data_IF_219402004723
#
_entry.id   IF_219402004723
#
_cell.length_a   1.000
_cell.length_b   1.000
_cell.length_c   1.000
_cell.angle_alpha   90.00
_cell.angle_beta   90.00
_cell.angle_gamma   90.00
#
_symmetry.space_group_name_H-M   'P 1'
#
loop_
_entity.id
_entity.type
_entity.pdbx_description
1 polymer ?
#
# COMPACT_ATOMS: atom_id res chain seq x y z
N UNK A 1 21.69 3.58 -2.57
CA UNK A 1 20.86 3.68 -1.48
C UNK A 1 21.46 1.65 -0.95
N UNK A 2 21.90 2.15 0.57
CA UNK A 2 22.01 0.92 1.53
C UNK A 2 20.96 0.03 1.25
N UNK A 3 20.47 -1.51 2.40
CA UNK A 3 20.01 -1.97 2.57
C UNK A 3 18.75 -1.53 3.78
N UNK A 4 19.11 -1.06 4.69
CA UNK A 4 18.61 -0.24 5.90
C UNK A 4 17.89 1.16 5.00
N UNK A 5 18.38 1.80 4.61
CA UNK A 5 17.88 2.91 4.17
C UNK A 5 16.60 2.49 2.84
N UNK A 6 16.87 1.25 2.42
CA UNK A 6 15.99 0.65 1.61
C UNK A 6 14.14 0.32 2.32
N UNK A 7 14.68 -0.16 3.91
CA UNK A 7 14.11 -0.78 4.67
C UNK A 7 13.17 0.32 5.04
N UNK A 8 13.90 1.20 5.19
CA UNK A 8 12.92 2.87 5.79
C UNK A 8 12.25 3.20 5.25
N UNK A 9 12.62 3.20 3.71
CA UNK A 9 12.07 4.10 2.71
C UNK A 9 10.99 3.19 2.26
N UNK A 10 10.85 1.48 2.39
CA UNK A 10 9.52 0.71 1.88
C UNK A 10 9.12 0.33 2.82
N UNK A 11 9.28 1.10 4.77
CA UNK A 11 8.23 0.77 5.49
C UNK A 11 7.71 2.03 5.97
N UNK A 12 8.00 3.18 5.22
CA UNK A 12 7.55 4.52 5.48
C UNK A 12 6.12 4.45 4.01
N UNK A 13 6.71 3.94 2.56
CA UNK A 13 5.45 3.78 1.45
C UNK A 13 4.15 3.09 2.64
N UNK A 14 4.56 1.59 2.74
CA UNK A 14 3.65 0.72 3.11
C UNK A 14 3.03 1.54 4.22
N UNK A 15 3.32 2.50 5.16
CA UNK A 15 2.62 3.42 6.38
C UNK A 15 1.47 4.09 4.98
N UNK A 16 2.40 5.13 4.48
CA UNK A 16 1.35 5.68 3.77
C UNK A 16 0.12 4.66 2.43
N UNK A 17 0.80 4.10 1.78
CA UNK A 17 -0.18 2.91 1.50
C UNK A 17 -1.00 2.50 2.06
N UNK A 18 -1.60 2.04 3.24
CA UNK A 18 -2.35 1.79 4.27
C UNK A 18 -3.28 2.65 4.77
N UNK A 19 -2.67 4.50 5.00
CA UNK A 19 -3.27 5.31 5.35
C UNK A 19 -4.30 5.97 3.97
N UNK A 20 -3.78 5.79 2.78
CA UNK A 20 -4.69 5.87 1.84
C UNK A 20 -5.66 4.86 1.68
N UNK A 21 -5.45 3.34 1.26
CA UNK A 21 -6.56 2.82 1.18
C UNK A 21 -7.41 2.72 2.18
N UNK A 22 -7.13 3.33 3.57
CA UNK A 22 -8.07 3.22 4.62
C UNK A 22 -9.69 4.14 4.41
N UNK A 23 -8.78 4.95 2.86
CA UNK A 23 -9.80 6.26 2.68
C UNK A 23 -10.73 5.69 1.75
N UNK A 24 -10.30 4.30 0.88
CA UNK A 24 -11.13 3.79 -0.13
C UNK A 24 -12.14 2.71 0.50
N UNK A 25 -13.15 2.70 -0.31
CA UNK A 25 -14.24 1.72 -0.20
C UNK A 25 -15.08 1.48 -1.24
N UNK A 26 -16.70 0.82 -0.96
CA UNK A 26 -17.68 1.35 -1.13
C UNK A 26 -18.31 2.56 -1.29
N UNK A 27 -18.18 3.34 -1.71
CA UNK A 27 -19.05 4.73 -1.91
C UNK A 27 -20.59 4.68 -2.57
N UNK A 28 -21.18 5.50 -2.96
CA UNK A 28 -22.22 5.29 -3.53
C UNK A 28 -22.45 5.22 -4.77
N UNK A 29 -23.73 4.17 -5.49
CA UNK A 29 -23.50 3.37 -6.78
C UNK A 29 -22.69 2.81 -7.15
N UNK A 30 -21.86 2.59 -8.13
CA UNK A 30 -20.50 1.97 -8.99
C UNK A 30 -19.67 2.55 -8.72
N UNK A 31 -19.05 3.12 -7.43
CA UNK A 31 -18.08 3.86 -7.33
C UNK A 31 -17.60 4.09 -5.83
N UNK A 32 -16.22 4.01 -6.00
CA UNK A 32 -15.38 4.17 -4.99
C UNK A 32 -15.29 5.27 -3.99
N UNK A 33 -15.48 4.94 -2.99
CA UNK A 33 -15.66 6.48 -2.37
C UNK A 33 -14.40 7.62 -2.44
N UNK A 34 -13.56 7.19 -3.14
CA UNK A 34 -12.45 7.98 -4.03
C UNK A 34 -12.69 9.28 -5.18
N UNK A 35 -14.57 9.04 -5.78
CA UNK A 35 -15.28 9.14 -7.05
C UNK A 35 -14.51 8.36 -7.77
N UNK A 36 -13.59 7.11 -8.15
CA UNK A 36 -13.80 6.15 -8.99
C UNK A 36 -14.36 5.44 -9.46
N UNK A 37 -14.32 4.73 -10.75
CA UNK A 37 -14.98 3.64 -10.75
C UNK A 37 -15.11 2.20 -9.52
N UNK A 38 -16.46 1.35 -9.10
CA UNK A 38 -15.31 0.45 -8.93
C UNK A 38 -15.79 -1.09 -9.22
N UNK A 39 -14.56 -1.82 -9.73
CA UNK A 39 -13.39 -1.40 -8.94
C UNK A 39 -12.60 -0.40 -8.90
N UNK A 40 -11.97 0.27 -8.13
CA UNK A 40 -11.16 1.32 -8.26
C UNK A 40 -9.68 0.97 -8.75
N UNK A 41 -9.05 1.34 -9.75
CA UNK A 41 -8.01 1.32 -9.90
C UNK A 41 -6.95 2.20 -9.51
N UNK A 42 -7.05 2.91 -9.00
CA UNK A 42 -6.36 3.85 -7.48
C UNK A 42 -5.99 2.77 -6.75
N UNK A 43 -7.37 2.19 -6.05
CA UNK A 43 -6.34 1.14 -5.27
C UNK A 43 -6.28 -0.02 -5.13
N UNK A 44 -5.97 -0.61 -6.89
CA UNK A 44 -5.81 -1.77 -7.16
C UNK A 44 -4.10 -1.41 -7.31
N UNK A 45 -3.78 -0.11 -7.63
CA UNK A 45 -2.57 0.18 -7.71
C UNK A 45 -1.81 0.58 -6.67
N UNK A 46 -2.24 1.06 -5.15
CA UNK A 46 -1.71 0.60 -4.20
C UNK A 46 -1.69 -0.95 -3.43
N UNK A 47 -2.51 -1.44 -4.30
CA UNK A 47 -2.52 -2.77 -3.63
C UNK A 47 -1.46 -3.55 -4.15
N UNK A 48 -0.89 -3.19 -5.44
CA UNK A 48 0.17 -3.57 -6.34
C UNK A 48 1.91 -3.14 -5.99
N UNK A 49 1.39 -1.90 -4.93
CA UNK A 49 2.75 -1.09 -4.57
C UNK A 49 3.00 -1.94 -3.40
N UNK A 50 1.82 -2.03 -2.44
CA UNK A 50 2.53 -2.72 -1.52
C UNK A 50 2.46 -4.58 -1.01
N UNK A 51 2.10 -4.67 -2.44
CA UNK A 51 2.61 -6.45 -2.52
C UNK A 51 4.55 -6.29 -2.84
N UNK A 52 4.05 -5.02 -4.13
CA UNK A 52 6.04 -5.06 -4.01
C UNK A 52 6.65 -4.96 -3.00
N UNK A 53 6.35 -3.91 -2.40
CA UNK A 53 7.55 -3.59 -1.14
C UNK A 53 7.65 -4.51 -0.10
N UNK A 54 6.31 -5.16 -0.03
CA UNK A 54 6.91 -6.65 1.25
C UNK A 54 7.43 -7.32 0.75
N UNK A 55 7.31 -7.85 -0.56
CA UNK A 55 8.56 -8.67 -1.47
C UNK A 55 9.67 -8.36 -0.91
N UNK A 56 9.83 -7.01 -1.25
CA UNK A 56 11.25 -6.55 -1.30
C UNK A 56 11.98 -6.91 0.06
N UNK A 57 11.13 -6.11 1.03
CA UNK A 57 11.66 -6.32 1.87
C UNK A 57 12.10 -7.83 2.66
N UNK A 58 10.98 -8.28 2.68
CA UNK A 58 11.20 -10.33 2.71
C UNK A 58 12.69 -11.00 1.83
N UNK A 59 12.94 -10.19 0.68
CA UNK A 59 13.85 -10.86 0.05
C UNK A 59 15.20 -10.17 0.25
N UNK A 60 14.85 -9.04 1.18
CA UNK A 60 16.50 -8.19 1.78
C UNK A 60 16.66 -8.52 3.07
N UNK A 61 16.08 -9.48 3.56
CA UNK A 61 15.90 -9.87 5.23
C UNK A 61 15.28 -9.40 6.34
N UNK A 62 14.72 -8.24 6.09
CA UNK A 62 13.62 -7.17 6.58
C UNK A 62 12.01 -7.93 6.98
N UNK A 63 11.75 -7.93 8.45
CA UNK A 63 10.95 -7.92 8.46
C UNK A 63 9.45 -7.09 7.81
N UNK A 64 8.36 -7.09 7.27
CA UNK A 64 7.51 -6.00 6.95
C UNK A 64 7.05 -5.85 8.49
N UNK A 65 6.34 -3.77 8.02
CA UNK A 65 6.32 -3.55 9.14
C UNK A 65 5.17 -3.66 9.36
N UNK A 66 4.22 -3.94 10.88
CA UNK A 66 2.88 -4.37 11.50
C UNK A 66 2.25 -3.55 10.42
N UNK A 67 0.89 -4.18 10.35
CA UNK A 67 -0.02 -4.22 9.86
C UNK A 67 -0.81 -2.68 10.76
N UNK A 68 -0.45 -1.24 9.97
CA UNK A 68 -1.50 -0.67 10.23
C UNK A 68 -2.83 -1.32 9.62
N UNK A 69 -3.73 -1.63 10.56
CA UNK A 69 -5.44 -2.00 10.29
C UNK A 69 -5.96 -0.29 10.56
#
# INVERSE_FOLDING_TARGET
MDATAFAAYAAAQLADIAAILARHGPGGGACCACGRPDPCPHAETLLRHRAHYRRCLAQAGYPPPPRAD
#
